data_IF_695917121507
#
_entry.id   IF_695917121507
#
_cell.length_a   1.000
_cell.length_b   1.000
_cell.length_c   1.000
_cell.angle_alpha   90.00
_cell.angle_beta   90.00
_cell.angle_gamma   90.00
#
_symmetry.space_group_name_H-M   'P 1'
#
loop_
_entity.id
_entity.type
_entity.pdbx_description
1 polymer ?
#
# COMPACT_ATOMS: atom_id res chain seq x y z
N UNK A 1 19.17 4.53 -26.77
CA UNK A 1 18.48 3.49 -26.46
C UNK A 1 16.84 4.11 -26.36
N UNK A 2 16.06 3.21 -27.23
CA UNK A 2 14.56 3.62 -26.84
C UNK A 2 14.31 3.01 -26.01
N UNK A 3 13.13 3.83 -24.84
CA UNK A 3 12.87 3.51 -23.41
C UNK A 3 12.02 2.38 -23.57
N UNK A 4 12.59 1.10 -23.00
CA UNK A 4 11.87 -0.03 -23.05
C UNK A 4 10.16 -0.23 -21.81
N UNK A 5 9.54 0.88 -23.16
CA UNK A 5 8.05 0.63 -22.47
C UNK A 5 7.27 -0.55 -23.07
N UNK A 6 6.52 -0.71 -21.67
CA UNK A 6 5.30 -2.28 -21.60
C UNK A 6 4.13 -1.55 -22.36
N UNK A 7 3.32 -2.65 -22.76
CA UNK A 7 1.72 -1.83 -23.48
C UNK A 7 1.33 -1.18 -22.55
N UNK A 8 0.71 -0.43 -23.06
CA UNK A 8 -0.60 0.57 -22.25
C UNK A 8 -1.25 -0.53 -21.35
N UNK A 9 -1.30 -0.31 -20.05
CA UNK A 9 -2.24 -0.72 -19.10
C UNK A 9 -3.69 -0.31 -18.84
N UNK A 10 -4.80 -0.80 -18.38
CA UNK A 10 -5.95 -0.59 -18.14
C UNK A 10 -5.64 0.41 -16.28
N UNK A 11 -5.87 1.54 -15.95
CA UNK A 11 -5.45 2.16 -14.54
C UNK A 11 -6.38 1.67 -13.51
N UNK A 12 -5.79 2.01 -12.66
CA UNK A 12 -6.55 0.81 -11.51
C UNK A 12 -7.94 1.66 -11.35
N UNK A 13 -8.39 2.26 -11.50
CA UNK A 13 -9.53 3.50 -11.38
C UNK A 13 -10.93 2.06 -12.24
N UNK A 14 -10.33 2.00 -13.54
CA UNK A 14 -10.98 1.35 -14.99
C UNK A 14 -10.99 -0.11 -14.17
N UNK A 15 -9.87 -1.19 -13.66
CA UNK A 15 -9.81 -1.69 -13.41
C UNK A 15 -10.99 -2.08 -11.65
N UNK A 16 -10.80 -1.32 -11.13
CA UNK A 16 -11.81 -1.13 -9.75
C UNK A 16 -13.51 -0.87 -10.07
N UNK A 17 -13.84 -0.02 -11.72
CA UNK A 17 -15.36 -0.15 -11.65
C UNK A 17 -15.26 -0.96 -12.62
N UNK A 18 -15.11 -2.32 -12.62
CA UNK A 18 -14.98 -3.27 -13.55
C UNK A 18 -15.27 -4.51 -12.95
N UNK A 19 -17.13 -4.93 -13.45
CA UNK A 19 -17.50 -5.92 -12.62
C UNK A 19 -16.87 -7.26 -12.50
N UNK A 20 -16.47 -7.21 -14.09
CA UNK A 20 -15.57 -8.86 -14.08
C UNK A 20 -14.41 -8.78 -13.14
N UNK A 21 -13.94 -7.72 -12.72
CA UNK A 21 -12.32 -7.31 -11.58
C UNK A 21 -12.95 -8.45 -10.28
N UNK A 22 -11.74 -9.71 -10.12
CA UNK A 22 -11.89 -10.47 -9.54
C UNK A 22 -11.10 -10.22 -8.25
N UNK A 23 -11.77 -10.21 -6.93
CA UNK A 23 -11.40 -9.59 -5.39
C UNK A 23 -11.84 -11.07 -4.58
N UNK A 24 -10.45 -11.00 -4.13
CA UNK A 24 -10.36 -12.23 -3.22
C UNK A 24 -10.91 -11.55 -1.45
N UNK A 25 -11.50 -12.23 -0.80
CA UNK A 25 -11.60 -11.69 0.37
C UNK A 25 -10.54 -12.50 1.21
N UNK A 26 -10.65 -10.96 2.33
CA UNK A 26 -9.02 -11.74 3.55
C UNK A 26 -9.31 -11.08 4.71
N UNK A 27 -8.58 -10.91 5.61
CA UNK A 27 -8.90 -10.90 6.94
C UNK A 27 -7.90 -10.64 7.56
N UNK A 28 -7.81 -9.35 7.90
CA UNK A 28 -6.61 -8.45 8.68
C UNK A 28 -6.96 -8.02 9.65
N UNK A 29 -5.80 -7.97 10.70
CA UNK A 29 -5.62 -7.10 12.07
C UNK A 29 -5.47 -5.62 11.78
N UNK A 30 -6.29 -4.74 11.80
CA UNK A 30 -6.14 -3.00 11.45
C UNK A 30 -5.61 -2.35 12.27
N UNK A 31 -5.28 -1.47 12.29
CA UNK A 31 -4.69 -0.37 13.22
C UNK A 31 -4.79 -0.42 14.59
N UNK A 32 -6.62 -0.11 14.45
CA UNK A 32 -7.38 -0.21 15.88
C UNK A 32 -7.35 -1.85 16.57
N UNK A 33 -6.30 -2.59 16.04
CA UNK A 33 -6.48 -3.84 16.53
C UNK A 33 -7.36 -4.66 16.29
N UNK A 34 -8.54 -4.36 15.93
CA UNK A 34 -9.78 -5.10 15.40
C UNK A 34 -9.50 -5.90 14.11
N UNK A 35 -10.02 -6.99 14.20
CA UNK A 35 -10.23 -7.77 12.63
C UNK A 35 -10.98 -7.69 11.69
N UNK A 36 -10.63 -7.01 10.55
CA UNK A 36 -11.64 -6.33 9.29
C UNK A 36 -11.41 -7.58 8.05
N UNK A 37 -12.70 -7.70 8.05
CA UNK A 37 -12.64 -8.57 6.46
C UNK A 37 -12.75 -7.43 4.92
N UNK A 38 -11.63 -7.68 4.53
CA UNK A 38 -11.50 -6.52 3.08
C UNK A 38 -11.23 -7.91 1.57
N UNK A 39 -11.43 -6.73 1.08
CA UNK A 39 -11.53 -7.37 -0.51
C UNK A 39 -10.13 -7.06 -1.19
N UNK A 40 -9.55 -7.67 -2.16
CA UNK A 40 -8.27 -7.45 -2.72
C UNK A 40 -8.01 -8.02 -3.83
N UNK A 41 -7.23 -7.17 -4.88
CA UNK A 41 -7.06 -7.77 -6.03
C UNK A 41 -5.23 -7.58 -6.01
N UNK A 42 -4.51 -8.17 -6.78
CA UNK A 42 -3.24 -7.80 -7.58
C UNK A 42 -2.79 -7.92 -8.81
N UNK A 43 -1.61 -7.09 -9.03
CA UNK A 43 -1.20 -7.53 -10.09
C UNK A 43 0.42 -6.56 -10.31
N UNK A 44 0.69 -6.98 -11.60
CA UNK A 44 2.59 -6.59 -11.72
C UNK A 44 2.42 -5.54 -12.88
N UNK A 45 2.79 -4.25 -12.78
CA UNK A 45 3.23 -3.34 -13.71
C UNK A 45 4.47 -2.67 -13.84
N UNK A 46 4.87 -2.17 -15.24
CA UNK A 46 6.25 -1.79 -14.95
C UNK A 46 5.69 -0.58 -14.08
N UNK A 47 7.23 0.17 -13.57
CA UNK A 47 7.08 1.57 -13.04
C UNK A 47 7.99 2.57 -14.08
N UNK A 48 7.48 3.16 -14.88
CA UNK A 48 8.35 4.15 -15.46
C UNK A 48 8.83 5.73 -14.58
N UNK A 49 10.16 5.09 -14.52
CA UNK A 49 10.82 6.79 -13.99
C UNK A 49 11.54 7.37 -15.55
N UNK A 50 11.29 8.58 -16.08
CA UNK A 50 12.26 8.63 -16.88
C UNK A 50 13.69 9.24 -15.75
N UNK A 51 15.04 8.54 -16.90
CA UNK A 51 16.06 8.59 -16.67
C UNK A 51 16.56 6.98 -15.90
N UNK A 52 15.56 6.07 -15.62
CA UNK A 52 15.90 4.80 -14.77
C UNK A 52 15.57 3.78 -15.82
N UNK A 53 16.31 2.44 -15.62
CA UNK A 53 15.41 1.50 -16.26
C UNK A 53 14.34 1.05 -15.84
N UNK A 54 12.68 0.70 -16.71
CA UNK A 54 11.38 0.69 -15.76
C UNK A 54 11.51 -0.67 -15.33
N UNK A 55 11.07 -0.68 -13.87
CA UNK A 55 11.18 -1.80 -13.03
C UNK A 55 9.46 -2.62 -12.63
N UNK A 56 9.88 -3.46 -12.47
CA UNK A 56 8.65 -4.39 -12.05
C UNK A 56 8.06 -3.76 -10.98
N UNK A 57 6.89 -3.54 -10.57
CA UNK A 57 6.29 -3.37 -9.15
C UNK A 57 5.08 -4.49 -9.12
N UNK A 58 4.88 -4.61 -7.68
CA UNK A 58 3.55 -5.74 -7.42
C UNK A 58 2.42 -4.31 -6.85
N UNK A 59 1.74 -4.55 -7.43
CA UNK A 59 0.44 -3.64 -6.58
C UNK A 59 -0.73 -3.86 -6.08
N UNK A 60 -1.08 -4.00 -5.32
CA UNK A 60 -2.67 -4.31 -4.36
C UNK A 60 -3.69 -3.12 -3.94
N UNK A 61 -4.85 -3.16 -4.68
CA UNK A 61 -5.91 -2.74 -4.28
C UNK A 61 -6.71 -3.12 -3.27
N UNK A 62 -7.06 -2.40 -2.24
CA UNK A 62 -8.06 -2.98 -1.23
C UNK A 62 -8.92 -2.15 -1.00
N UNK A 63 -10.04 -3.09 -0.57
CA UNK A 63 -11.43 -1.89 -0.71
C UNK A 63 -12.42 -2.81 0.72
N UNK A 64 -12.43 -1.73 1.31
CA UNK A 64 -13.52 -2.46 2.62
C UNK A 64 -15.44 -2.80 1.66
N UNK A 65 -15.94 -3.73 1.62
CA UNK A 65 -17.00 -4.15 1.25
C UNK A 65 -17.85 -3.46 2.02
N UNK A 66 -17.93 -2.90 3.10
CA UNK A 66 -18.67 -2.43 3.98
C UNK A 66 -18.91 -0.93 3.40
N UNK A 67 -17.57 -0.28 3.04
CA UNK A 67 -17.22 0.99 3.15
C UNK A 67 -16.65 1.97 3.68
N UNK A 68 -16.75 1.92 4.67
CA UNK A 68 -16.36 2.08 6.29
C UNK A 68 -14.79 2.56 5.76
N UNK A 69 -13.78 2.07 4.93
CA UNK A 69 -12.82 2.36 4.40
C UNK A 69 -12.68 3.00 3.28
N UNK A 70 -12.15 3.80 2.93
CA UNK A 70 -11.49 4.08 1.42
C UNK A 70 -10.97 2.81 0.87
N UNK A 71 -11.46 3.03 -0.71
CA UNK A 71 -10.41 1.88 -1.64
C UNK A 71 -9.19 2.81 -2.06
N UNK A 72 -7.66 1.96 -1.87
CA UNK A 72 -6.74 2.46 -1.70
C UNK A 72 -6.05 1.31 -2.51
N UNK A 73 -4.74 2.02 -3.15
CA UNK A 73 -3.81 0.95 -3.51
C UNK A 73 -2.68 1.15 -2.85
N UNK A 74 -1.65 -0.20 -2.68
CA UNK A 74 -0.37 -0.37 -2.11
C UNK A 74 0.26 -0.79 -3.18
N UNK A 75 2.02 -0.49 -2.83
CA UNK A 75 3.41 -0.80 -4.21
C UNK A 75 4.50 -1.49 -2.98
N UNK A 76 4.71 -2.40 -3.46
CA UNK A 76 5.67 -3.05 -3.62
C UNK A 76 6.91 -3.77 -4.39
N UNK A 77 8.07 -3.03 -4.33
CA UNK A 77 9.34 -3.96 -5.53
C UNK A 77 9.84 -5.70 -5.23
N UNK A 78 9.29 -5.82 -3.67
CA UNK A 78 9.38 -7.63 -3.99
C UNK A 78 7.98 -7.83 -4.37
N UNK A 79 8.40 -8.62 -5.86
CA UNK A 79 7.30 -9.09 -6.76
C UNK A 79 6.73 -10.66 -6.14
N UNK A 80 7.86 -11.37 -4.79
CA UNK A 80 7.39 -12.26 -4.54
C UNK A 80 6.42 -12.23 -2.99
N UNK A 81 6.45 -10.93 -2.64
CA UNK A 81 5.23 -10.73 -1.52
C UNK A 81 4.04 -11.13 -1.89
N UNK A 82 3.14 -11.30 -1.11
CA UNK A 82 1.60 -12.00 -1.20
C UNK A 82 1.24 -10.78 -0.80
N UNK A 83 -0.29 -10.42 -1.85
CA UNK A 83 -1.11 -9.26 -1.21
C UNK A 83 -1.35 -8.90 0.09
N UNK A 84 -1.97 -9.95 0.80
CA UNK A 84 -1.96 -9.67 2.23
C UNK A 84 -0.50 -9.23 2.89
N UNK A 85 0.83 -9.70 2.96
CA UNK A 85 1.80 -9.65 3.39
C UNK A 85 2.45 -8.05 2.75
N UNK A 86 2.21 -7.67 2.03
CA UNK A 86 2.23 -6.18 0.94
C UNK A 86 1.29 -4.77 2.10
N UNK A 87 -0.05 -5.27 2.45
CA UNK A 87 -1.22 -4.70 3.33
C UNK A 87 -0.55 -5.11 4.46
N UNK A 88 -0.22 -5.57 5.34
CA UNK A 88 0.05 -6.10 6.45
C UNK A 88 1.66 -5.56 6.85
N UNK A 89 2.75 -5.17 5.96
CA UNK A 89 3.52 -4.36 5.98
C UNK A 89 3.13 -3.13 6.39
N UNK A 90 2.03 -2.30 5.53
CA UNK A 90 1.51 -0.85 5.18
C UNK A 90 0.90 -0.80 6.77
N UNK A 91 -0.15 -1.47 7.45
CA UNK A 91 -0.50 -1.17 8.69
C UNK A 91 0.46 -1.42 9.65
N UNK A 92 1.99 -2.10 9.69
CA UNK A 92 2.64 -2.39 10.80
C UNK A 92 3.08 -0.91 10.34
N UNK A 93 3.56 -0.27 9.40
CA UNK A 93 4.29 0.89 9.25
C UNK A 93 3.63 1.88 10.08
N UNK A 94 1.99 1.77 9.62
CA UNK A 94 1.20 2.92 10.07
C UNK A 94 1.23 3.01 11.75
N UNK A 95 1.57 1.62 12.19
CA UNK A 95 1.78 1.73 14.14
C UNK A 95 3.16 2.37 14.36
N UNK A 96 3.84 2.31 13.58
CA UNK A 96 5.42 2.84 13.59
C UNK A 96 5.35 4.76 13.76
N UNK A 97 4.94 4.97 13.03
CA UNK A 97 4.31 6.68 12.73
C UNK A 97 3.29 7.27 13.82
N UNK A 98 2.36 6.25 13.82
CA UNK A 98 1.14 6.33 14.84
C UNK A 98 1.97 6.68 16.30
N UNK A 99 2.78 5.73 16.74
CA UNK A 99 3.51 5.74 18.28
C UNK A 99 4.56 6.93 18.05
N UNK A 100 5.21 7.19 17.13
CA UNK A 100 6.07 8.22 16.91
C UNK A 100 5.02 9.78 17.32
N UNK A 101 4.15 9.74 16.35
CA UNK A 101 3.59 11.42 17.03
C UNK A 101 2.69 10.87 17.93
N UNK A 102 2.10 10.28 18.83
CA UNK A 102 1.85 10.34 20.14
C UNK A 102 2.99 10.40 21.41
N UNK A 103 3.90 9.54 20.46
CA UNK A 103 5.27 10.23 21.83
C UNK A 103 5.30 11.66 21.89
N UNK A 104 5.49 12.40 20.42
CA UNK A 104 5.64 13.80 20.08
C UNK A 104 4.24 14.46 20.96
N UNK A 105 3.14 14.04 21.09
CA UNK A 105 1.54 14.59 22.02
C UNK A 105 2.15 14.06 23.46
N UNK A 106 3.11 13.47 23.84
CA UNK A 106 3.35 13.39 25.13
C UNK A 106 4.17 14.61 25.62
N UNK A 107 4.12 15.41 26.78
CA UNK A 107 5.38 16.20 26.92
C UNK A 107 6.05 15.76 27.96
N UNK A 108 7.08 15.31 27.86
CA UNK A 108 7.77 14.11 29.17
C UNK A 108 9.31 13.63 28.76
N UNK A 109 9.90 14.19 27.24
CA UNK A 109 11.29 13.91 27.23
C UNK A 109 12.39 14.70 27.17
N UNK A 110 12.76 15.22 27.81
CA UNK A 110 13.83 16.38 27.99
C UNK A 110 14.90 16.35 26.56
N UNK A 111 14.93 17.95 26.21
CA UNK A 111 16.14 18.16 26.05
C UNK A 111 17.35 17.76 25.61
N UNK A 112 18.06 17.30 24.62
CA UNK A 112 19.30 18.05 24.56
C UNK A 112 19.20 17.65 23.06
N UNK A 113 19.79 18.25 22.10
CA UNK A 113 20.71 19.60 21.82
C UNK A 113 22.02 19.21 21.24
N UNK A 114 21.64 20.05 20.09
CA UNK A 114 22.57 20.52 18.66
C UNK A 114 21.77 19.95 17.57
N UNK A 115 21.59 21.10 16.68
CA UNK A 115 22.76 22.09 15.53
C UNK A 115 24.07 21.28 15.03
N UNK A 116 24.03 20.88 13.70
CA UNK A 116 24.99 21.51 13.06
C UNK A 116 23.97 21.14 11.67
#
# INVERSE_FOLDING_TARGET
PKPKKGKKQRSLLERIADPSTNWTTIQIIWYDGVKRTLEIFSGVSLWYTPIFAPIEIRWIVVRDPKGELRTEAFFSTNLNASAKQILHWFILRWNVETTFQELRAHPGFETLGAVV
#
